data_IF_697967752615
#
_entry.id   IF_697967752615
#
_cell.length_a   1.000
_cell.length_b   1.000
_cell.length_c   1.000
_cell.angle_alpha   90.00
_cell.angle_beta   90.00
_cell.angle_gamma   90.00
#
_symmetry.space_group_name_H-M   'P 1'
#
loop_
_entity.id
_entity.type
_entity.pdbx_description
1 polymer ?
#
# COMPACT_ATOMS: atom_id res chain seq x y z
N UNK A 1 30.94 15.83 12.62
CA UNK A 1 30.87 14.99 11.04
C UNK A 1 29.49 13.93 11.27
N UNK A 2 27.93 13.75 11.40
CA UNK A 2 27.29 13.75 11.94
C UNK A 2 27.29 12.46 10.55
N UNK A 3 27.08 11.10 10.80
CA UNK A 3 26.70 10.02 9.95
C UNK A 3 25.69 9.82 9.15
N UNK A 4 25.43 10.49 8.03
CA UNK A 4 24.39 10.30 6.74
C UNK A 4 24.69 8.63 6.57
N UNK A 5 23.38 8.13 7.34
CA UNK A 5 23.17 6.67 7.42
C UNK A 5 22.81 6.68 5.67
N UNK A 6 23.84 5.77 4.87
CA UNK A 6 23.54 5.39 3.40
C UNK A 6 22.11 4.84 3.44
N UNK A 7 21.34 5.29 2.92
CA UNK A 7 20.45 4.96 1.74
C UNK A 7 20.96 4.06 0.80
N UNK A 8 20.98 3.09 0.75
CA UNK A 8 21.87 2.24 0.26
C UNK A 8 20.06 1.30 -0.11
N UNK A 9 20.58 1.31 -2.11
CA UNK A 9 19.51 0.47 -2.66
C UNK A 9 19.37 -0.71 -2.21
N UNK A 10 19.77 -1.92 -1.49
CA UNK A 10 19.95 -3.23 -1.03
C UNK A 10 18.91 -3.31 0.19
N UNK A 11 19.06 -1.91 0.84
CA UNK A 11 18.83 -1.84 2.34
C UNK A 11 17.32 -1.54 2.20
N UNK A 12 17.08 -0.14 1.49
CA UNK A 12 15.58 0.21 1.06
C UNK A 12 14.83 -1.48 0.35
N UNK A 13 15.47 -2.34 -0.57
CA UNK A 13 15.07 -3.20 -1.16
C UNK A 13 13.99 -4.42 -0.02
N UNK A 14 14.98 -4.48 0.73
CA UNK A 14 15.09 -5.65 2.25
C UNK A 14 13.71 -4.66 2.92
N UNK A 15 13.50 -3.27 3.29
CA UNK A 15 12.66 -2.42 3.79
C UNK A 15 11.82 -2.60 3.04
N UNK A 16 11.25 -2.42 1.92
CA UNK A 16 10.21 -2.55 1.00
C UNK A 16 9.44 -4.00 0.64
N UNK A 17 10.64 -5.07 0.69
CA UNK A 17 10.18 -6.15 0.32
C UNK A 17 9.47 -6.45 1.48
N UNK A 18 9.73 -6.50 3.25
CA UNK A 18 9.33 -6.64 3.70
C UNK A 18 7.74 -6.12 4.14
N UNK A 19 7.77 -5.04 3.76
CA UNK A 19 6.81 -3.89 3.90
C UNK A 19 5.63 -4.51 3.22
N UNK A 20 5.54 -4.54 1.66
CA UNK A 20 4.68 -4.79 0.47
C UNK A 20 4.56 -5.97 0.69
N UNK A 21 5.36 -7.07 1.18
CA UNK A 21 5.09 -8.41 1.22
C UNK A 21 3.75 -8.79 2.36
N UNK A 22 4.25 -7.89 3.83
CA UNK A 22 3.54 -8.01 4.87
C UNK A 22 1.84 -7.39 4.56
N UNK A 23 1.87 -6.24 4.02
CA UNK A 23 0.60 -5.75 3.70
C UNK A 23 -0.32 -6.46 2.17
N UNK A 24 0.57 -6.98 1.23
CA UNK A 24 -0.37 -7.92 0.63
C UNK A 24 -0.35 -9.26 0.99
N UNK A 25 -0.06 -9.81 2.18
CA UNK A 25 -0.39 -10.93 2.93
C UNK A 25 -2.17 -11.32 2.95
N UNK A 26 -2.73 -10.20 3.37
CA UNK A 26 -4.04 -10.48 3.94
C UNK A 26 -4.96 -10.83 2.48
N UNK A 27 -4.19 -10.20 1.61
CA UNK A 27 -5.17 -10.24 0.02
C UNK A 27 -4.83 -11.35 -0.71
N UNK A 28 -3.40 -11.63 -0.53
CA UNK A 28 -2.77 -13.03 -1.15
C UNK A 28 -3.09 -13.86 -0.42
N UNK A 29 -3.75 -14.41 0.40
CA UNK A 29 -4.31 -15.26 0.97
C UNK A 29 -5.84 -15.54 0.44
N UNK A 30 -6.46 -14.32 0.39
CA UNK A 30 -7.90 -14.45 0.06
C UNK A 30 -7.67 -14.79 -1.75
N UNK A 31 -6.74 -14.37 -2.41
CA UNK A 31 -6.24 -14.37 -3.89
C UNK A 31 -6.13 -15.97 -3.82
N UNK A 32 -5.30 -16.64 -3.37
CA UNK A 32 -4.95 -17.76 -3.41
C UNK A 32 -5.97 -19.11 -3.29
N UNK A 33 -7.12 -18.81 -2.27
CA UNK A 33 -8.36 -19.26 -2.25
C UNK A 33 -9.12 -19.09 -3.19
N UNK A 34 -9.58 -17.78 -3.96
CA UNK A 34 -10.13 -17.33 -4.75
C UNK A 34 -9.75 -18.21 -6.67
N UNK A 35 -8.03 -17.79 -6.75
CA UNK A 35 -7.32 -18.25 -7.88
C UNK A 35 -6.72 -19.32 -7.52
N UNK A 36 -7.10 -20.76 -8.04
CA UNK A 36 -6.21 -21.82 -7.84
C UNK A 36 -5.44 -22.32 -9.04
N UNK A 37 -4.72 -21.09 -9.37
CA UNK A 37 -3.55 -21.19 -10.85
C UNK A 37 -2.50 -21.04 -10.37
N UNK A 38 -1.71 -21.82 -10.74
CA UNK A 38 0.01 -21.40 -10.84
C UNK A 38 0.29 -19.90 -11.34
N UNK A 39 -0.45 -19.47 -12.67
CA UNK A 39 -0.21 -18.73 -13.61
C UNK A 39 -0.68 -17.56 -12.92
N UNK A 40 -2.09 -17.60 -12.07
CA UNK A 40 -1.97 -16.37 -11.08
C UNK A 40 -1.64 -16.15 -10.04
N UNK A 41 -1.05 -17.03 -9.35
CA UNK A 41 0.11 -16.92 -8.05
C UNK A 41 1.07 -16.15 -8.81
N UNK A 42 1.92 -16.67 -10.31
CA UNK A 42 3.13 -16.25 -10.58
C UNK A 42 2.93 -14.45 -10.92
N UNK A 43 1.59 -14.44 -11.58
CA UNK A 43 1.05 -12.87 -11.92
C UNK A 43 1.36 -12.51 -10.48
N UNK A 44 0.28 -12.22 -9.08
CA UNK A 44 0.50 -11.49 -8.16
C UNK A 44 2.18 -11.35 -7.70
N UNK A 45 2.98 -12.48 -7.99
CA UNK A 45 4.25 -12.23 -6.98
C UNK A 45 5.20 -11.23 -8.46
N UNK A 46 4.88 -11.10 -9.18
CA UNK A 46 5.11 -10.10 -10.39
C UNK A 46 4.89 -8.71 -9.89
N UNK A 47 3.39 -8.79 -9.86
CA UNK A 47 3.10 -7.41 -9.43
C UNK A 47 3.66 -7.01 -8.30
N UNK A 48 3.94 -7.75 -7.29
CA UNK A 48 4.12 -7.37 -5.77
C UNK A 48 5.67 -7.56 -5.89
N UNK A 49 6.22 -7.50 -7.07
CA UNK A 49 7.94 -7.94 -7.12
C UNK A 49 8.00 -6.11 -7.96
N UNK A 50 7.14 -5.91 -8.54
CA UNK A 50 7.70 -4.48 -9.75
C UNK A 50 6.75 -3.64 -8.28
N UNK A 51 6.38 -3.48 -7.85
CA UNK A 51 6.21 -2.24 -6.87
C UNK A 51 7.10 -2.25 -5.60
N UNK A 52 7.96 -3.35 -5.38
CA UNK A 52 8.85 -3.64 -4.56
C UNK A 52 10.24 -3.05 -5.22
N UNK A 53 10.19 -2.77 -6.53
CA UNK A 53 11.35 -2.60 -7.15
C UNK A 53 11.18 -1.36 -7.33
N UNK A 54 9.56 -0.89 -7.78
CA UNK A 54 9.63 0.64 -7.74
C UNK A 54 9.84 1.67 -6.41
N UNK A 55 9.48 0.81 -5.50
CA UNK A 55 10.19 1.44 -4.24
C UNK A 55 11.03 1.85 -3.96
N UNK A 56 11.88 0.63 -3.88
CA UNK A 56 13.52 0.69 -3.57
C UNK A 56 14.23 2.31 -4.82
N UNK A 57 13.77 2.14 -5.76
CA UNK A 57 14.22 2.86 -6.49
C UNK A 57 14.38 4.37 -6.39
N UNK A 58 12.34 4.47 -6.30
CA UNK A 58 12.50 5.98 -5.78
C UNK A 58 13.56 6.19 -4.30
N UNK A 59 12.78 5.64 -3.70
CA UNK A 59 13.68 5.73 -2.56
C UNK A 59 15.47 5.49 -2.25
N UNK A 60 16.02 5.28 -3.32
CA UNK A 60 17.32 4.73 -3.23
C UNK A 60 17.45 6.52 -4.12
N UNK A 61 16.90 7.05 -5.09
CA UNK A 61 17.07 8.53 -5.48
C UNK A 61 17.54 9.22 -4.74
N UNK A 62 18.21 10.38 -4.90
CA UNK A 62 19.11 11.41 -4.41
C UNK A 62 18.37 12.57 -3.93
N UNK A 63 17.21 12.90 -5.05
CA UNK A 63 16.13 13.86 -5.01
C UNK A 63 15.39 13.53 -3.64
N UNK A 64 14.96 12.16 -3.62
CA UNK A 64 14.07 11.60 -2.13
C UNK A 64 15.03 11.99 -1.20
N UNK A 65 15.99 12.41 -0.88
CA UNK A 65 16.57 13.03 0.36
C UNK A 65 16.58 14.20 0.62
N UNK A 66 16.37 15.11 -0.79
CA UNK A 66 16.32 16.54 -0.64
C UNK A 66 14.89 17.29 0.08
N UNK A 67 13.54 16.24 -0.54
CA UNK A 67 12.54 16.39 -0.19
C UNK A 67 12.08 16.07 0.85
N UNK A 68 12.48 15.08 1.54
CA UNK A 68 12.27 14.68 2.81
C UNK A 68 12.99 15.10 3.97
N UNK A 69 12.24 16.53 4.21
CA UNK A 69 12.19 17.44 5.17
C UNK A 69 12.36 16.19 6.46
N UNK A 70 12.55 16.01 7.64
CA UNK A 70 12.78 15.25 8.99
C UNK A 70 10.99 15.44 9.47
N UNK A 71 9.96 16.15 8.96
CA UNK A 71 8.64 15.71 9.03
C UNK A 71 8.10 15.12 8.30
N UNK A 72 8.47 15.44 6.59
CA UNK A 72 7.38 14.45 5.62
C UNK A 72 8.13 13.11 6.18
N UNK A 73 9.41 13.32 5.86
CA UNK A 73 10.24 11.66 6.47
C UNK A 73 9.08 10.46 7.40
N UNK A 74 8.82 11.60 8.72
CA UNK A 74 8.22 10.65 10.09
C UNK A 74 7.07 10.85 9.69
N UNK A 75 6.33 11.51 9.01
CA UNK A 75 4.82 11.18 8.75
C UNK A 75 4.55 9.48 7.87
N UNK A 76 5.34 9.48 6.57
CA UNK A 76 5.72 8.36 5.88
C UNK A 76 5.73 6.97 6.83
N UNK A 77 6.93 7.23 7.29
CA UNK A 77 6.86 6.11 8.37
C UNK A 77 6.12 5.77 9.02
N UNK A 78 5.35 6.55 9.39
CA UNK A 78 4.36 6.41 10.97
C UNK A 78 3.33 5.53 9.73
N UNK A 79 2.58 6.53 8.89
CA UNK A 79 2.07 5.85 7.70
C UNK A 79 2.20 4.21 7.64
N UNK A 80 3.51 4.22 6.79
CA UNK A 80 3.76 2.57 6.55
C UNK A 80 3.75 1.83 8.09
N UNK A 81 4.21 2.31 8.59
CA UNK A 81 3.90 1.43 9.96
C UNK A 81 2.22 0.98 10.70
N UNK A 82 1.41 2.21 10.67
CA UNK A 82 -0.09 2.07 10.77
C UNK A 82 -0.35 1.04 10.11
N UNK A 83 -0.13 0.97 8.76
CA UNK A 83 -1.05 0.44 7.89
C UNK A 83 -0.19 -1.43 7.78
N UNK A 84 1.17 -1.19 8.41
CA UNK A 84 1.49 -2.66 8.67
C UNK A 84 1.02 -3.17 9.47
N UNK A 85 0.80 -2.49 10.64
CA UNK A 85 -0.06 -2.51 12.12
C UNK A 85 -1.29 -3.89 11.85
N UNK A 86 -2.08 -2.43 10.78
CA UNK A 86 -3.57 -3.10 9.99
C UNK A 86 -3.93 -4.35 9.18
N UNK A 87 -2.58 -4.04 8.24
CA UNK A 87 -2.70 -5.94 8.09
C UNK A 87 -2.25 -7.00 8.55
N UNK A 88 -1.32 -7.08 9.54
CA UNK A 88 -1.11 -7.93 10.45
C UNK A 88 -2.18 -8.02 11.15
N UNK A 89 -2.60 -6.84 12.10
CA UNK A 89 -4.06 -7.11 12.70
C UNK A 89 -5.24 -8.14 12.19
N UNK A 90 -5.23 -7.06 10.78
CA UNK A 90 -6.44 -8.45 9.88
C UNK A 90 -5.76 -10.36 9.35
N UNK A 91 -4.93 -10.47 9.75
CA UNK A 91 -4.44 -12.06 9.34
C UNK A 91 -5.19 -13.13 10.75
N UNK A 92 -5.00 -12.66 12.11
CA UNK A 92 -5.82 -13.07 12.89
C UNK A 92 -7.48 -13.62 12.09
N UNK A 93 -8.10 -12.52 11.39
CA UNK A 93 -9.42 -12.53 11.21
C UNK A 93 -10.10 -13.40 10.40
N UNK A 94 -8.53 -13.93 9.29
CA UNK A 94 -8.44 -14.73 8.13
C UNK A 94 -8.06 -16.22 8.10
N UNK A 95 -7.84 -16.32 9.59
CA UNK A 95 -7.28 -17.53 9.80
C UNK A 95 -8.65 -18.65 9.28
N UNK A 96 -9.98 -18.82 9.77
CA UNK A 96 -10.92 -18.98 9.29
C UNK A 96 -11.38 -19.61 8.07
N UNK A 97 -11.09 -18.93 7.05
CA UNK A 97 -10.76 -18.99 5.20
C UNK A 97 -9.78 -19.44 5.03
N UNK A 98 -8.42 -20.14 5.71
CA UNK A 98 -7.51 -20.90 5.20
C UNK A 98 -7.99 -22.30 5.08
N UNK A 99 -7.68 -22.37 4.03
CA UNK A 99 -8.48 -24.12 3.90
C UNK A 99 -10.39 -24.54 3.45
N UNK A 100 -10.94 -23.49 3.97
CA UNK A 100 -12.10 -22.88 3.24
C UNK A 100 -12.36 -22.87 1.45
N UNK A 101 -13.19 -23.91 0.76
CA UNK A 101 -13.10 -23.15 -0.42
C UNK A 101 -14.04 -22.51 -0.35
N UNK A 102 -14.03 -21.29 -0.89
CA UNK A 102 -14.73 -19.91 -1.13
C UNK A 102 -15.81 -20.10 -2.26
N UNK A 103 -16.03 -21.10 -2.67
CA UNK A 103 -17.01 -21.58 -3.54
C UNK A 103 -17.82 -22.37 -3.20
N UNK A 104 -17.64 -23.07 -1.98
CA UNK A 104 -18.59 -24.05 -1.19
C UNK A 104 -18.97 -23.71 -0.17
N UNK A 105 -19.16 -22.07 0.38
CA UNK A 105 -19.11 -21.69 1.06
C UNK A 105 -20.30 -20.28 0.97
N UNK A 106 -21.52 -20.43 0.72
CA UNK A 106 -23.05 -19.98 0.38
C UNK A 106 -22.78 -18.51 1.14
N UNK A 107 -22.15 -18.18 1.80
CA UNK A 107 -21.73 -16.56 2.61
C UNK A 107 -20.35 -16.15 2.90
N UNK A 108 -19.46 -15.53 2.71
CA UNK A 108 -17.93 -15.42 2.98
C UNK A 108 -18.14 -14.80 4.42
N UNK A 109 -17.45 -15.17 5.49
CA UNK A 109 -17.47 -15.03 7.07
C UNK A 109 -17.72 -13.86 7.05
N UNK A 110 -18.46 -13.13 8.05
CA UNK A 110 -19.02 -11.80 8.38
C UNK A 110 -17.20 -10.96 8.62
N UNK A 111 -16.60 -12.12 8.99
CA UNK A 111 -15.02 -11.23 9.82
C UNK A 111 -14.17 -10.93 8.40
N UNK A 112 -13.96 -11.14 7.34
CA UNK A 112 -13.86 -10.21 6.11
C UNK A 112 -14.02 -9.09 5.71
N UNK A 113 -15.45 -9.10 5.83
CA UNK A 113 -15.76 -7.23 5.62
C UNK A 113 -15.18 -6.32 6.48
N UNK A 114 -14.58 -6.41 7.83
CA UNK A 114 -14.26 -5.96 9.03
C UNK A 114 -12.46 -5.44 8.21
N UNK A 115 -12.53 -6.45 7.52
CA UNK A 115 -10.68 -6.33 6.79
C UNK A 115 -10.35 -4.72 5.78
N UNK A 116 -10.04 -4.22 6.58
CA UNK A 116 -9.51 -2.88 4.89
C UNK A 116 -9.02 -3.26 3.72
N UNK A 117 -7.87 -4.00 3.76
CA UNK A 117 -7.54 -4.83 2.56
C UNK A 117 -8.21 -5.83 1.85
N UNK A 118 -9.30 -6.27 2.47
CA UNK A 118 -10.41 -6.65 1.42
C UNK A 118 -10.86 -6.06 0.35
N UNK A 119 -11.26 -4.64 1.17
CA UNK A 119 -12.27 -4.29 0.44
C UNK A 119 -10.97 -3.44 -0.96
N UNK A 120 -10.29 -3.34 -0.35
CA UNK A 120 -8.82 -2.79 -1.52
C UNK A 120 -8.86 -3.88 -2.93
N UNK A 121 -8.62 -5.50 -2.10
CA UNK A 121 -8.61 -6.53 -3.34
C UNK A 121 -10.18 -6.44 -4.16
N UNK A 122 -11.05 -6.31 -2.92
CA UNK A 122 -12.66 -6.26 -4.10
C UNK A 122 -12.66 -5.19 -5.10
N UNK A 123 -12.47 -3.92 -4.79
CA UNK A 123 -12.48 -2.87 -5.45
C UNK A 123 -11.41 -3.02 -6.91
N UNK A 124 -10.23 -3.49 -7.03
CA UNK A 124 -9.19 -3.83 -7.64
C UNK A 124 -9.58 -5.14 -8.73
N UNK A 125 -10.19 -6.03 -8.34
CA UNK A 125 -10.84 -6.84 -9.27
C UNK A 125 -11.86 -6.74 -10.14
N UNK A 126 -13.25 -5.51 -9.52
CA UNK A 126 -13.93 -4.98 -10.26
C UNK A 126 -13.33 -4.29 -11.59
N UNK A 127 -12.42 -3.14 -10.92
CA UNK A 127 -11.69 -2.18 -11.86
C UNK A 127 -11.29 -2.90 -12.91
N UNK A 128 -9.87 -4.08 -12.87
CA UNK A 128 -9.11 -5.03 -13.78
C UNK A 128 -10.68 -5.54 -14.13
N UNK A 129 -11.39 -5.97 -14.18
CA UNK A 129 -12.28 -6.61 -14.53
C UNK A 129 -13.05 -5.65 -16.09
N UNK A 130 -13.24 -4.41 -15.70
CA UNK A 130 -13.78 -3.50 -16.17
C UNK A 130 -12.50 -2.60 -17.05
N UNK A 131 -11.33 -3.02 -16.78
CA UNK A 131 -10.33 -2.33 -17.19
C UNK A 131 -10.05 -3.37 -18.66
N UNK A 132 -10.17 -4.37 -18.48
CA UNK A 132 -9.64 -5.90 -19.60
C UNK A 132 -11.07 -5.18 -20.29
N UNK A 133 -12.09 -5.47 -19.85
CA UNK A 133 -13.43 -5.71 -20.98
C UNK A 133 -13.58 -4.29 -21.77
N UNK A 134 -13.06 -2.79 -21.28
CA UNK A 134 -12.41 -1.76 -22.03
C UNK A 134 -11.97 -2.00 -23.16
N UNK A 135 -10.76 -2.52 -22.82
CA UNK A 135 -9.63 -2.67 -23.95
C UNK A 135 -10.49 -3.76 -24.87
N UNK A 136 -10.58 -4.99 -24.51
CA UNK A 136 -11.20 -5.71 -25.21
C UNK A 136 -12.22 -5.24 -26.36
N UNK A 137 -13.47 -4.53 -25.67
CA UNK A 137 -14.15 -3.80 -26.67
C UNK A 137 -13.60 -2.83 -26.96
N UNK A 138 -12.98 -1.66 -27.21
CA UNK A 138 -11.86 -0.92 -27.84
C UNK A 138 -11.32 -1.65 -28.83
N UNK A 139 -10.85 -2.65 -29.03
CA UNK A 139 -10.06 -3.40 -29.89
C UNK A 139 -11.11 -4.04 -31.03
N UNK A 140 -12.61 -4.04 -30.31
CA UNK A 140 -13.27 -4.64 -31.52
C UNK A 140 -13.35 -3.40 -32.88
N UNK A 141 -13.12 -2.26 -32.59
CA UNK A 141 -13.38 -1.16 -33.30
C UNK A 141 -11.78 -1.12 -34.90
N UNK A 142 -10.68 -1.83 -34.51
CA UNK A 142 -9.67 -1.85 -35.62
C UNK A 142 -8.86 -3.29 -35.77
N UNK A 143 -9.75 -4.13 -36.97
CA UNK A 143 -9.49 -5.31 -37.18
C UNK A 143 -7.83 -5.61 -37.05
N UNK A 144 -8.92 -7.33 -36.52
CA UNK A 144 -7.59 -8.14 -35.84
C UNK A 144 -7.90 -9.08 -35.56
N UNK A 145 -8.11 -10.24 -36.19
CA UNK A 145 -9.16 -11.64 -36.95
C UNK A 145 -8.81 -12.36 -35.03
N UNK A 146 -9.40 -13.31 -34.76
CA UNK A 146 -9.70 -14.48 -34.85
C UNK A 146 -8.15 -15.35 -33.87
N UNK A 147 -8.26 -14.78 -33.20
CA UNK A 147 -7.47 -15.82 -31.79
C UNK A 147 -8.73 -15.83 -30.74
N UNK A 148 -8.90 -16.94 -30.17
CA UNK A 148 -9.95 -17.00 -29.12
C UNK A 148 -9.11 -16.66 -28.16
N UNK A 149 -9.18 -16.06 -26.66
CA UNK A 149 -8.21 -16.13 -25.65
C UNK A 149 -7.58 -17.07 -25.24
N UNK A 150 -6.32 -17.01 -25.98
CA UNK A 150 -5.51 -17.93 -24.94
C UNK A 150 -5.68 -18.17 -23.41
N UNK A 151 -6.67 -18.70 -22.88
CA UNK A 151 -7.05 -19.37 -21.18
C UNK A 151 -5.65 -18.83 -20.55
N UNK A 152 -4.18 -19.10 -20.80
CA UNK A 152 -2.88 -19.02 -20.08
C UNK A 152 -2.89 -17.52 -20.16
N UNK A 153 -3.06 -16.40 -20.86
CA UNK A 153 -3.24 -15.00 -21.06
C UNK A 153 -4.40 -14.83 -20.18
N UNK A 154 -5.47 -15.00 -20.27
CA UNK A 154 -6.51 -14.65 -19.15
C UNK A 154 -6.29 -14.95 -17.99
N UNK A 155 -6.22 -15.65 -17.71
CA UNK A 155 -5.51 -16.57 -16.00
C UNK A 155 -4.38 -15.77 -15.84
N UNK A 156 -3.08 -15.09 -15.93
CA UNK A 156 -2.21 -14.19 -15.93
C UNK A 156 -3.08 -12.67 -16.25
N UNK A 157 -3.07 -11.97 -16.85
CA UNK A 157 -3.72 -10.90 -16.75
C UNK A 157 -4.67 -10.29 -15.90
N UNK A 158 -6.00 -11.09 -15.88
CA UNK A 158 -6.64 -10.51 -14.50
C UNK A 158 -6.15 -10.22 -13.44
N UNK A 159 -5.18 -11.85 -12.29
CA UNK A 159 -4.67 -11.37 -11.40
C UNK A 159 -3.65 -10.53 -11.28
N UNK A 160 -2.69 -10.50 -12.14
CA UNK A 160 -1.85 -9.17 -13.03
C UNK A 160 -2.48 -7.97 -12.28
N UNK A 161 -3.22 -7.76 -13.30
CA UNK A 161 -3.75 -6.22 -13.64
C UNK A 161 -4.18 -5.74 -12.29
N UNK A 162 -5.20 -6.88 -11.63
CA UNK A 162 -5.80 -6.50 -10.03
C UNK A 162 -4.69 -6.59 -9.08
N UNK A 163 -3.78 -7.07 -9.17
CA UNK A 163 -2.07 -7.01 -8.16
C UNK A 163 -1.69 -5.27 -8.48
N UNK A 164 -1.53 -5.16 -9.86
CA UNK A 164 -1.24 -3.95 -10.07
C UNK A 164 -2.09 -2.61 -9.09
N UNK A 165 -3.42 -2.85 -9.86
CA UNK A 165 -4.52 -2.09 -9.00
C UNK A 165 -4.39 -1.56 -7.55
N UNK A 166 -4.39 -3.20 -6.88
CA UNK A 166 -5.08 -3.29 -5.97
C UNK A 166 -3.65 -2.27 -5.11
N UNK A 167 -2.44 -2.83 -5.87
CA UNK A 167 -1.13 -2.12 -5.19
C UNK A 167 -1.04 -0.55 -5.29
N UNK A 168 -1.61 -0.18 -6.10
CA UNK A 168 -1.43 1.31 -6.56
C UNK A 168 -2.88 1.85 -5.68
N UNK A 169 -3.70 1.23 -5.29
CA UNK A 169 -5.02 1.52 -3.93
C UNK A 169 -4.69 1.08 -2.33
N UNK A 170 -3.51 1.02 -2.27
CA UNK A 170 -2.83 0.37 -0.96
C UNK A 170 -1.66 2.02 -0.90
N UNK A 171 -0.98 2.42 -2.26
CA UNK A 171 -0.11 2.99 -2.02
C UNK A 171 -0.76 4.98 -2.20
N UNK A 172 -2.02 5.07 -2.80
CA UNK A 172 -2.25 5.84 -2.74
C UNK A 172 -3.40 6.35 -1.28
N UNK A 173 -3.85 5.16 -0.49
CA UNK A 173 -4.52 5.11 0.44
C UNK A 173 -2.87 5.14 1.92
N UNK A 174 -2.03 4.94 1.41
CA UNK A 174 -0.84 5.37 2.05
C UNK A 174 -0.41 7.10 2.57
N UNK A 175 -0.58 7.63 0.50
CA UNK A 175 -0.28 9.18 1.12
C UNK A 175 -1.25 9.65 1.51
N UNK A 176 -2.49 9.33 1.77
CA UNK A 176 -3.42 10.01 2.26
C UNK A 176 -3.66 10.03 3.67
N UNK A 177 -3.55 8.36 4.03
CA UNK A 177 -2.68 8.33 6.05
C UNK A 177 -1.56 9.47 5.92
N UNK A 178 -0.55 9.40 5.65
CA UNK A 178 0.51 10.63 5.97
C UNK A 178 0.28 11.48 5.82
N UNK A 179 -0.65 12.02 5.01
CA UNK A 179 -0.93 13.40 4.75
C UNK A 179 -1.93 13.94 6.01
N UNK A 180 -2.35 13.06 6.33
CA UNK A 180 -3.45 13.60 7.38
C UNK A 180 -2.47 13.27 8.75
N UNK A 181 -1.61 12.29 8.94
CA UNK A 181 -0.68 12.32 9.98
C UNK A 181 0.20 13.83 9.95
N UNK A 182 0.95 14.09 8.71
CA UNK A 182 1.26 15.67 8.43
C UNK A 182 0.55 16.73 9.20
N UNK A 183 -0.90 16.72 8.52
CA UNK A 183 -1.91 18.08 8.89
C UNK A 183 -1.82 17.59 10.49
N UNK A 184 -1.96 16.83 11.26
CA UNK A 184 -1.95 16.75 12.96
C UNK A 184 -0.58 16.73 13.56
N UNK A 185 0.85 16.56 12.95
CA UNK A 185 1.59 17.03 13.56
C UNK A 185 1.55 18.41 13.08
N UNK A 186 1.53 18.91 12.10
CA UNK A 186 1.37 20.67 11.87
C UNK A 186 0.66 21.03 12.76
N UNK A 187 -0.72 21.19 13.34
CA UNK A 187 -1.97 21.50 14.28
C UNK A 187 -1.16 21.04 15.14
N UNK A 188 -0.75 20.36 15.56
CA UNK A 188 0.16 20.28 17.13
C UNK A 188 1.25 21.11 17.41
N UNK A 189 2.15 20.98 16.23
CA UNK A 189 3.31 21.87 16.38
C UNK A 189 2.92 23.42 16.47
N UNK A 190 2.01 24.38 16.17
CA UNK A 190 1.03 25.74 15.84
C UNK A 190 0.81 25.48 17.71
N UNK A 191 0.15 24.40 18.31
CA UNK A 191 0.12 24.79 19.30
C UNK A 191 0.87 25.22 20.28
N UNK A 192 2.10 24.31 20.24
CA UNK A 192 2.69 24.04 21.15
C UNK A 192 3.50 25.79 21.23
N UNK A 193 3.66 26.89 20.27
CA UNK A 193 4.47 27.19 19.36
C UNK A 193 3.56 28.80 20.65
N UNK A 194 2.49 28.63 21.09
CA UNK A 194 1.87 29.86 21.61
C UNK A 194 3.33 30.44 22.56
N UNK A 195 3.34 31.39 22.31
CA UNK A 195 4.43 31.99 23.55
C UNK A 195 4.40 31.76 24.28
N UNK A 196 5.55 31.75 25.07
CA UNK A 196 6.05 31.79 26.89
C UNK A 196 6.43 33.38 26.94
N UNK A 197 5.41 34.45 26.27
CA UNK A 197 5.98 35.66 26.34
C UNK A 197 4.83 36.40 27.49
N UNK A 198 4.05 35.43 28.41
CA UNK A 198 3.27 36.05 29.55
C UNK A 198 3.93 35.71 31.17
N UNK A 199 5.59 35.51 31.13
CA UNK A 199 5.52 36.06 32.01
C UNK A 199 6.79 36.91 32.27
N UNK A 200 5.92 38.57 32.51
CA UNK A 200 6.29 39.70 33.01
C UNK A 200 7.53 39.50 33.63
N UNK A 201 8.85 39.34 33.40
CA UNK A 201 9.79 39.88 34.75
C UNK A 201 10.01 40.66 35.56
N UNK A 202 9.63 40.30 36.92
CA UNK A 202 9.73 41.06 38.05
C UNK A 202 10.59 42.22 38.03
N UNK A 203 10.10 43.41 38.11
CA UNK A 203 10.42 44.75 37.96
C UNK A 203 11.55 45.51 39.02
N UNK A 204 12.52 44.43 39.63
CA UNK A 204 12.77 44.74 41.29
C UNK A 204 14.00 43.77 40.87
N UNK A 205 14.56 44.38 39.95
CA UNK A 205 16.60 44.47 40.37
C UNK A 205 16.95 45.44 39.73
N UNK A 206 16.16 46.63 39.02
CA UNK A 206 17.08 48.06 38.44
C UNK A 206 16.85 48.99 40.33
N UNK A 207 17.89 48.76 40.66
CA UNK A 207 18.25 49.43 41.77
C UNK A 207 18.20 49.29 43.26
N UNK A 208 19.17 48.78 44.02
CA UNK A 208 19.53 48.62 45.02
C UNK A 208 21.38 48.14 44.99
#
# INVERSE_FOLDING_TARGET
EHTRRTNTFPRQLGFWSLHCGLTALPSFIIAISAFKGLPAIIAMICGIATFVFAYAFITSTPLYGKVHDRLIGRSIKLGTRIRMIISVASLPLLIPIIGVDIDSVAEPPTSVFFTPDFWFGYVAIIIAFLAINAVTQGSLTTGGTGGGPDQLGEEFLLPYTATIIEGLLISLSLVFIAFIVLIVLNFRRNRQQMPSQYFPEPPDMQGR
#
